data_IF_399913324451
#
_entry.id   IF_399913324451
#
_cell.length_a   1.000
_cell.length_b   1.000
_cell.length_c   1.000
_cell.angle_alpha   90.00
_cell.angle_beta   90.00
_cell.angle_gamma   90.00
#
_symmetry.space_group_name_H-M   'P 1'
#
loop_
_entity.id
_entity.type
_entity.pdbx_description
1 polymer ?
#
# COMPACT_ATOMS: atom_id res chain seq x y z
N UNK A 1 -22.97 -50.81 25.77
CA UNK A 1 -21.71 -49.69 26.79
C UNK A 1 -20.55 -49.88 26.01
N UNK A 2 -19.76 -50.29 25.16
CA UNK A 2 -19.23 -49.95 24.45
C UNK A 2 -19.36 -48.64 23.15
N UNK A 3 -20.16 -48.34 22.48
CA UNK A 3 -20.56 -47.68 22.22
C UNK A 3 -20.90 -45.83 22.98
N UNK A 4 -21.41 -45.96 24.15
CA UNK A 4 -21.03 -44.67 24.92
C UNK A 4 -19.58 -44.35 25.62
N UNK A 5 -18.66 -45.61 26.02
CA UNK A 5 -17.20 -45.33 26.01
C UNK A 5 -16.69 -44.65 24.94
N UNK A 6 -17.28 -44.89 23.47
CA UNK A 6 -16.37 -44.33 22.73
C UNK A 6 -16.65 -42.80 22.19
N UNK A 7 -17.88 -42.67 22.34
CA UNK A 7 -18.57 -41.22 22.10
C UNK A 7 -17.44 -40.58 22.99
N UNK A 8 -18.07 -40.93 24.52
CA UNK A 8 -17.04 -39.93 25.67
C UNK A 8 -15.52 -39.93 25.27
N UNK A 9 -14.67 -41.06 25.04
CA UNK A 9 -13.75 -40.70 24.66
C UNK A 9 -13.39 -40.00 23.59
N UNK A 10 -13.86 -39.40 22.78
CA UNK A 10 -14.14 -38.92 21.28
C UNK A 10 -14.47 -37.37 21.86
N UNK A 11 -15.05 -37.01 22.66
CA UNK A 11 -15.90 -35.57 23.26
C UNK A 11 -14.62 -35.14 24.28
N UNK A 12 -14.39 -35.81 25.03
CA UNK A 12 -12.65 -35.96 25.94
C UNK A 12 -11.66 -35.81 24.77
N UNK A 13 -11.46 -35.98 23.96
CA UNK A 13 -10.40 -35.85 22.74
C UNK A 13 -10.43 -33.99 22.45
N UNK A 14 -11.38 -34.12 21.58
CA UNK A 14 -12.06 -32.74 20.99
C UNK A 14 -11.94 -31.79 22.24
N UNK A 15 -12.57 -31.62 23.59
CA UNK A 15 -12.13 -30.78 24.37
C UNK A 15 -10.49 -30.85 24.50
N UNK A 16 -9.54 -31.77 24.84
CA UNK A 16 -8.25 -31.36 25.14
C UNK A 16 -7.59 -31.10 23.28
N UNK A 17 -7.89 -31.27 22.10
CA UNK A 17 -7.40 -30.31 21.25
C UNK A 17 -7.89 -28.66 21.06
N UNK A 18 -9.26 -28.32 21.73
CA UNK A 18 -9.74 -27.22 21.87
C UNK A 18 -8.79 -26.05 22.77
N UNK A 19 -8.24 -27.38 23.75
CA UNK A 19 -7.74 -26.49 25.33
C UNK A 19 -6.13 -26.56 24.66
N UNK A 20 -5.31 -27.46 24.20
CA UNK A 20 -4.36 -27.14 23.09
C UNK A 20 -4.38 -25.79 22.47
N UNK A 21 -5.30 -25.85 21.33
CA UNK A 21 -5.79 -25.01 20.29
C UNK A 21 -5.73 -23.34 21.22
N UNK A 22 -6.23 -23.57 22.19
CA UNK A 22 -6.59 -22.24 23.04
C UNK A 22 -4.91 -21.77 23.52
N UNK A 23 -4.01 -22.72 24.37
CA UNK A 23 -2.75 -21.97 24.46
C UNK A 23 -2.29 -21.69 23.90
N UNK A 24 -1.97 -22.47 22.57
CA UNK A 24 -1.18 -22.08 21.38
C UNK A 24 -1.45 -21.08 20.91
N UNK A 25 -2.74 -20.36 20.84
CA UNK A 25 -3.02 -19.08 20.05
C UNK A 25 -3.02 -17.45 21.21
N UNK A 26 -2.73 -18.58 22.72
CA UNK A 26 -2.53 -17.41 23.58
C UNK A 26 -0.78 -16.91 23.31
N UNK A 27 -0.13 -18.01 23.39
CA UNK A 27 1.47 -18.15 23.45
C UNK A 27 1.94 -17.32 22.12
N UNK A 28 1.13 -17.82 20.95
CA UNK A 28 1.11 -17.08 19.60
C UNK A 28 0.69 -15.26 19.91
N UNK A 29 -0.07 -15.15 20.58
CA UNK A 29 -0.70 -13.53 20.88
C UNK A 29 0.40 -12.86 21.81
N UNK A 30 1.20 -13.55 22.79
CA UNK A 30 2.00 -13.44 23.94
C UNK A 30 3.49 -13.06 23.10
N UNK A 31 3.71 -14.00 21.96
CA UNK A 31 4.67 -13.70 21.43
C UNK A 31 5.00 -12.88 20.14
N UNK A 32 3.91 -12.18 19.55
CA UNK A 32 4.25 -11.52 18.63
C UNK A 32 3.58 -10.08 19.61
N UNK A 33 3.12 -9.45 20.82
CA UNK A 33 3.11 -8.92 22.02
C UNK A 33 4.00 -8.42 22.47
N UNK A 34 5.42 -9.48 22.77
CA UNK A 34 6.66 -9.11 23.13
C UNK A 34 7.18 -8.61 22.06
N UNK A 35 7.46 -8.76 20.70
CA UNK A 35 8.21 -8.59 19.63
C UNK A 35 8.04 -7.01 19.51
N UNK A 36 6.70 -6.77 19.38
CA UNK A 36 6.36 -5.21 19.34
C UNK A 36 6.82 -4.20 20.65
N UNK A 37 6.74 -5.12 21.91
CA UNK A 37 7.00 -4.56 22.87
C UNK A 37 8.99 -4.51 22.83
N UNK A 38 9.66 -5.31 22.69
CA UNK A 38 11.17 -5.19 22.30
C UNK A 38 11.27 -4.20 21.62
N UNK A 39 10.88 -4.25 20.43
CA UNK A 39 11.21 -3.01 19.10
C UNK A 39 10.49 -1.68 19.02
N UNK A 40 9.50 -1.74 20.51
CA UNK A 40 9.28 -0.30 20.73
C UNK A 40 10.01 0.33 22.35
N UNK A 41 10.47 -0.99 22.64
CA UNK A 41 11.64 -0.66 23.91
C UNK A 41 13.24 0.30 23.00
N UNK A 42 13.81 -0.87 21.87
CA UNK A 42 14.82 -0.40 21.20
C UNK A 42 14.79 0.67 20.53
N UNK A 43 13.31 1.05 20.48
CA UNK A 43 13.44 2.74 19.76
C UNK A 43 13.20 3.71 20.69
N UNK A 44 13.12 3.45 21.76
CA UNK A 44 13.00 4.70 22.73
C UNK A 44 14.16 4.58 23.63
N UNK A 45 15.18 3.82 23.16
CA UNK A 45 16.80 4.05 24.05
C UNK A 45 17.54 4.83 22.83
N UNK A 46 17.20 4.81 21.62
CA UNK A 46 17.70 5.68 20.71
C UNK A 46 17.05 7.28 20.69
N UNK A 47 15.70 7.42 21.50
CA UNK A 47 15.26 8.90 21.08
C UNK A 47 15.61 9.67 21.74
N UNK A 48 16.89 10.25 22.19
CA UNK A 48 17.46 11.54 22.53
C UNK A 48 17.71 12.62 21.02
N UNK A 49 17.08 12.13 20.12
CA UNK A 49 17.23 13.28 19.51
C UNK A 49 15.84 13.03 19.26
N UNK A 50 14.77 14.15 19.13
CA UNK A 50 13.52 14.60 18.28
C UNK A 50 13.72 14.62 17.27
N UNK A 51 13.96 13.90 16.05
CA UNK A 51 13.74 13.97 14.62
C UNK A 51 11.91 14.44 14.88
N UNK A 52 11.60 14.81 14.24
CA UNK A 52 10.44 15.73 13.48
C UNK A 52 9.87 14.18 12.75
N UNK A 53 9.28 12.81 13.08
CA UNK A 53 8.88 12.02 12.00
C UNK A 53 7.45 12.19 11.26
N UNK A 54 7.90 14.18 10.73
CA UNK A 54 6.32 13.95 9.94
C UNK A 54 6.87 13.67 8.89
N UNK A 55 5.81 13.55 7.93
CA UNK A 55 5.37 13.00 6.64
C UNK A 55 5.90 13.78 5.97
N UNK A 56 6.93 14.42 5.81
CA UNK A 56 7.09 15.78 4.36
C UNK A 56 6.38 15.53 2.70
N UNK A 57 5.10 15.95 3.20
CA UNK A 57 3.71 16.37 2.16
C UNK A 57 4.16 17.30 1.04
N UNK A 58 4.38 17.70 -0.06
CA UNK A 58 3.82 18.97 -0.84
C UNK A 58 2.35 19.11 -1.24
N UNK A 59 1.50 19.83 -1.18
CA UNK A 59 0.17 20.09 -1.60
C UNK A 59 0.05 20.66 -3.05
N UNK A 60 -0.72 19.57 -3.47
CA UNK A 60 -0.73 19.76 -5.39
C UNK A 60 -2.14 19.86 -5.76
N UNK A 61 -2.50 20.55 -6.78
CA UNK A 61 -3.95 20.23 -7.69
C UNK A 61 -3.75 19.69 -8.80
N UNK A 62 -4.32 18.52 -9.03
CA UNK A 62 -4.28 17.86 -10.22
C UNK A 62 -5.01 18.63 -11.51
N UNK A 63 -4.23 18.96 -12.42
CA UNK A 63 -4.52 19.99 -13.56
C UNK A 63 -4.82 19.27 -14.67
N UNK A 64 -4.51 17.69 -15.16
CA UNK A 64 -4.75 17.07 -16.17
C UNK A 64 -3.89 15.24 -15.60
N UNK A 65 -4.76 14.56 -16.44
CA UNK A 65 -4.18 13.05 -16.02
C UNK A 65 -3.45 12.84 -17.83
N UNK A 66 -2.42 12.22 -18.09
CA UNK A 66 -1.85 11.78 -19.05
C UNK A 66 -2.42 10.07 -19.22
N UNK A 67 -1.89 9.31 -18.60
CA UNK A 67 -2.52 8.03 -18.71
C UNK A 67 -2.69 7.61 -16.65
N UNK A 68 -2.79 6.60 -16.86
CA UNK A 68 -3.12 5.56 -15.85
C UNK A 68 -2.16 6.27 -14.31
N UNK A 69 -0.56 6.54 -14.17
CA UNK A 69 0.45 6.80 -13.70
C UNK A 69 0.97 7.83 -13.47
N UNK A 70 0.52 9.08 -14.94
CA UNK A 70 0.95 10.09 -14.88
C UNK A 70 0.29 11.08 -15.10
N UNK A 71 0.63 11.96 -14.34
CA UNK A 71 -0.90 13.75 -14.32
C UNK A 71 0.41 14.72 -14.17
N UNK A 72 -0.11 15.86 -14.86
CA UNK A 72 0.05 17.26 -13.91
C UNK A 72 -0.28 17.74 -12.89
N UNK A 73 0.31 18.57 -12.47
CA UNK A 73 -0.31 18.66 -11.18
C UNK A 73 0.24 20.54 -10.97
N UNK A 74 -0.50 21.32 -10.42
CA UNK A 74 -0.11 22.90 -10.38
C UNK A 74 0.16 22.83 -8.68
N UNK A 75 1.97 23.41 -8.20
CA UNK A 75 2.20 23.54 -7.45
C UNK A 75 2.85 25.04 -7.17
N UNK A 76 1.93 25.27 -6.13
CA UNK A 76 1.77 27.14 -5.85
C UNK A 76 2.04 27.74 -7.39
N UNK A 77 1.40 27.80 -8.07
CA UNK A 77 1.10 28.44 -9.60
C UNK A 77 1.98 28.03 -10.54
N UNK A 78 2.98 27.03 -10.19
CA UNK A 78 3.71 26.30 -11.18
C UNK A 78 3.26 24.66 -11.53
N UNK A 79 2.90 24.42 -12.82
CA UNK A 79 2.97 23.22 -13.62
C UNK A 79 4.06 22.27 -13.45
N UNK A 80 3.78 21.15 -12.90
CA UNK A 80 4.77 20.12 -12.97
C UNK A 80 4.34 18.97 -13.59
N UNK A 81 5.10 17.81 -13.85
CA UNK A 81 4.33 16.24 -14.51
C UNK A 81 5.07 15.33 -13.22
N UNK A 82 3.95 14.71 -12.98
CA UNK A 82 4.39 13.52 -12.03
C UNK A 82 3.92 12.13 -12.42
N UNK A 83 4.79 11.48 -11.96
CA UNK A 83 5.02 10.06 -12.29
C UNK A 83 5.53 9.32 -11.11
N UNK A 84 4.16 8.14 -11.19
CA UNK A 84 3.81 7.74 -9.64
C UNK A 84 5.04 6.43 -9.67
N UNK A 85 5.29 7.06 -8.52
CA UNK A 85 6.45 5.34 -7.56
C UNK A 85 5.76 4.27 -7.42
N UNK A 86 6.77 3.27 -7.83
CA UNK A 86 5.98 1.56 -7.17
C UNK A 86 5.32 1.06 -8.08
N UNK A 87 4.85 1.83 -8.92
CA UNK A 87 4.01 1.37 -10.16
C UNK A 87 3.74 1.80 -11.47
N UNK A 88 3.01 0.72 -12.34
CA UNK A 88 3.52 1.12 -14.13
C UNK A 88 1.40 0.37 -14.28
N UNK A 89 1.13 1.26 -14.79
CA UNK A 89 -0.42 1.14 -15.66
C UNK A 89 0.12 0.77 -16.96
N UNK A 90 -1.12 0.15 -17.63
CA UNK A 90 -0.87 -0.59 -19.33
C UNK A 90 -1.08 1.26 -19.57
N UNK A 91 -0.38 1.31 -20.62
CA UNK A 91 -0.07 2.19 -21.37
C UNK A 91 -1.54 2.68 -22.51
N UNK A 92 -1.62 4.41 -22.76
CA UNK A 92 -2.92 4.76 -23.27
C UNK A 92 -2.69 5.77 -24.35
N UNK A 93 -1.38 6.11 -24.14
CA UNK A 93 -1.36 7.25 -25.03
C UNK A 93 -0.23 7.10 -26.23
N UNK A 94 0.62 6.55 -26.41
CA UNK A 94 1.72 6.38 -27.68
C UNK A 94 1.96 4.83 -27.63
N UNK A 95 1.20 3.65 -27.08
CA UNK A 95 0.64 2.27 -26.83
C UNK A 95 -0.56 1.94 -26.75
N UNK A 96 -1.81 1.71 -27.18
CA UNK A 96 -2.91 1.28 -26.52
C UNK A 96 -2.59 -0.01 -26.10
N UNK A 97 -2.33 -0.75 -24.82
CA UNK A 97 -2.49 -1.97 -24.10
C UNK A 97 -3.95 -1.93 -23.80
N UNK A 98 -4.36 -3.13 -23.52
CA UNK A 98 -5.07 -3.38 -22.81
C UNK A 98 -5.21 -3.10 -21.34
N UNK A 99 -6.52 -2.53 -20.85
CA UNK A 99 -6.60 -2.29 -19.34
C UNK A 99 -6.57 -0.48 -19.44
N UNK A 100 -5.09 0.23 -20.79
CA UNK A 100 -4.56 1.30 -20.02
C UNK A 100 -5.85 2.35 -20.41
N UNK A 101 -6.71 2.40 -20.96
CA UNK A 101 -7.95 2.96 -21.07
C UNK A 101 -8.95 3.24 -19.91
N UNK A 102 -9.03 1.96 -18.89
CA UNK A 102 -9.81 1.79 -17.66
C UNK A 102 -8.94 2.70 -16.66
N UNK A 103 -7.77 2.02 -16.60
CA UNK A 103 -6.72 2.86 -15.85
C UNK A 103 -6.55 4.35 -15.84
N UNK A 104 -6.62 5.20 -16.60
CA UNK A 104 -6.35 6.15 -17.58
C UNK A 104 -7.63 6.74 -16.74
N UNK A 105 -8.89 6.39 -16.69
CA UNK A 105 -10.41 7.00 -16.67
C UNK A 105 -10.36 6.84 -15.23
N UNK A 106 -9.99 6.20 -14.74
CA UNK A 106 -10.07 5.31 -13.22
C UNK A 106 -9.07 6.92 -12.72
N UNK A 107 -7.51 6.81 -12.97
CA UNK A 107 -7.45 8.30 -12.60
C UNK A 107 -7.84 9.68 -12.52
N UNK A 108 -8.50 9.60 -13.71
CA UNK A 108 -9.06 10.80 -14.41
C UNK A 108 -10.07 10.88 -13.68
N UNK A 109 -10.87 10.23 -12.95
CA UNK A 109 -12.14 10.42 -12.38
C UNK A 109 -11.43 10.36 -10.72
N UNK A 110 -10.74 9.96 -9.86
CA UNK A 110 -10.22 10.03 -8.81
C UNK A 110 -9.42 11.46 -8.57
N UNK A 111 -8.54 11.54 -9.52
CA UNK A 111 -7.58 12.75 -9.19
C UNK A 111 -8.14 14.55 -9.61
N UNK A 112 -8.88 14.02 -11.03
CA UNK A 112 -8.93 15.51 -12.28
C UNK A 112 -9.44 16.49 -11.12
N UNK A 113 -8.67 17.76 -11.24
CA UNK A 113 -9.47 19.13 -10.27
C UNK A 113 -9.18 19.08 -8.79
N UNK A 114 -8.64 17.57 -8.22
CA UNK A 114 -8.79 17.45 -7.18
C UNK A 114 -7.26 18.30 -6.53
N UNK A 115 -7.35 18.10 -5.22
CA UNK A 115 -6.14 18.37 -4.34
C UNK A 115 -5.52 17.02 -4.10
N UNK A 116 -4.11 17.01 -3.77
CA UNK A 116 -3.10 15.90 -3.54
C UNK A 116 -1.95 16.13 -2.96
N UNK A 117 -1.90 15.09 -1.77
CA UNK A 117 -0.48 15.71 -1.42
C UNK A 117 0.45 14.59 -2.38
N UNK A 118 1.68 15.12 -2.38
CA UNK A 118 2.76 14.57 -2.76
C UNK A 118 4.03 14.28 -2.02
N UNK A 119 4.11 13.03 -1.36
CA UNK A 119 5.78 12.62 -0.87
C UNK A 119 6.46 11.94 -2.19
N UNK A 120 7.78 12.24 -1.88
CA UNK A 120 8.75 12.14 -2.27
C UNK A 120 9.65 10.92 -1.73
N UNK A 121 10.26 10.07 -2.27
CA UNK A 121 11.34 8.99 -1.93
C UNK A 121 12.40 9.43 -1.96
N UNK A 122 13.23 8.67 -2.53
CA UNK A 122 15.25 9.54 -2.73
C UNK A 122 14.92 10.24 -3.84
N UNK A 123 14.45 9.92 -5.29
CA UNK A 123 15.19 10.37 -6.29
C UNK A 123 13.78 11.50 -6.38
N UNK A 124 14.39 12.92 -7.08
CA UNK A 124 13.29 14.12 -7.33
C UNK A 124 13.05 13.88 -8.87
N UNK A 125 13.27 13.32 -9.65
CA UNK A 125 12.54 13.33 -11.25
C UNK A 125 13.17 11.71 -11.59
N UNK A 126 12.83 11.22 -12.87
CA UNK A 126 13.17 10.49 -13.39
C UNK A 126 14.33 11.37 -14.65
N UNK A 127 14.48 9.88 -15.66
CA UNK A 127 15.24 10.73 -16.66
C UNK A 127 14.58 11.38 -17.93
N UNK A 128 12.78 12.08 -17.69
CA UNK A 128 12.19 12.66 -18.64
C UNK A 128 11.76 13.98 -18.10
N UNK A 129 12.57 14.23 -16.63
CA UNK A 129 12.30 15.01 -15.68
C UNK A 129 10.89 15.35 -15.18
N UNK A 130 10.21 14.07 -15.51
CA UNK A 130 9.44 14.03 -14.39
C UNK A 130 9.32 13.92 -12.87
N UNK A 131 8.65 14.40 -11.90
CA UNK A 131 8.61 14.39 -11.00
C UNK A 131 8.44 12.84 -9.97
N UNK A 132 9.65 12.04 -9.53
CA UNK A 132 9.00 10.61 -9.01
C UNK A 132 8.13 11.14 -7.42
N UNK A 133 6.64 10.35 -7.36
CA UNK A 133 6.06 10.57 -5.90
C UNK A 133 5.00 9.72 -5.56
N UNK A 134 4.84 9.43 -4.56
CA UNK A 134 4.22 8.84 -4.28
C UNK A 134 2.84 9.93 -4.06
N UNK A 135 1.88 9.58 -4.47
CA UNK A 135 0.33 10.62 -4.12
C UNK A 135 -0.96 10.14 -3.23
N UNK A 136 -0.64 11.17 -2.29
CA UNK A 136 -1.60 10.82 -1.12
C UNK A 136 -3.23 11.73 -1.53
N UNK A 137 -3.98 11.59 -1.46
CA UNK A 137 -5.66 11.67 -1.47
C UNK A 137 -5.72 12.70 -0.30
N UNK A 138 -5.57 12.42 1.25
CA UNK A 138 -5.31 12.94 2.12
C UNK A 138 -4.06 13.08 2.60
N UNK A 139 -4.27 14.25 3.65
CA UNK A 139 -3.12 14.68 4.45
C UNK A 139 -2.91 13.33 5.44
N UNK A 140 -1.63 12.84 6.02
CA UNK A 140 -1.05 12.18 6.65
C UNK A 140 -0.17 12.36 7.44
N UNK A 141 -0.49 12.10 8.93
CA UNK A 141 0.81 12.33 10.03
C UNK A 141 1.90 11.04 10.14
N UNK A 142 1.15 9.78 9.49
CA UNK A 142 2.00 8.63 9.68
C UNK A 142 1.58 7.57 8.46
N UNK A 143 3.01 6.85 7.75
CA UNK A 143 2.73 5.95 7.10
C UNK A 143 2.60 4.66 7.90
N UNK A 144 1.42 4.06 7.62
CA UNK A 144 0.88 2.49 8.23
C UNK A 144 0.08 2.27 7.24
N UNK A 145 0.04 0.83 6.92
CA UNK A 145 -0.85 -0.14 6.33
C UNK A 145 -2.19 0.53 5.95
N UNK A 146 -2.81 0.58 7.08
CA UNK A 146 -4.16 1.29 6.82
C UNK A 146 -4.34 2.71 5.99
N UNK A 147 -3.34 3.55 6.57
CA UNK A 147 -3.29 4.65 5.31
C UNK A 147 -2.77 4.19 3.98
N UNK A 148 -1.39 3.72 4.06
CA UNK A 148 -1.64 3.46 2.81
C UNK A 148 -2.49 2.92 1.39
N UNK A 149 -3.60 2.00 2.40
CA UNK A 149 -4.54 0.78 1.63
C UNK A 149 -6.01 2.07 1.69
N UNK A 150 -6.15 2.70 2.72
CA UNK A 150 -7.07 4.05 2.01
C UNK A 150 -6.95 5.27 1.52
N UNK A 151 -5.06 5.66 1.20
CA UNK A 151 -5.10 6.88 1.40
C UNK A 151 -4.17 7.44 0.13
N UNK A 152 -3.11 5.90 -0.18
CA UNK A 152 -1.85 6.38 -1.19
C UNK A 152 -2.57 5.80 -2.18
N UNK A 153 -2.85 6.73 -3.28
CA UNK A 153 -3.26 6.74 -4.68
C UNK A 153 -2.82 5.56 -5.61
N UNK A 154 -1.46 5.66 -5.44
CA UNK A 154 -0.26 4.64 -5.91
C UNK A 154 -1.15 2.82 -5.87
N UNK A 155 -1.22 2.35 -4.25
CA UNK A 155 -1.53 1.53 -3.57
C UNK A 155 -3.50 1.04 -4.35
N UNK A 156 -4.01 2.53 -4.41
CA UNK A 156 -5.51 1.96 -4.88
C UNK A 156 -5.38 1.67 -6.49
N UNK A 157 -4.78 1.99 -7.09
CA UNK A 157 -4.09 1.27 -8.74
C UNK A 157 -4.32 0.14 -8.63
N UNK A 158 -3.21 -0.90 -7.73
CA UNK A 158 -2.50 -1.61 -7.63
C UNK A 158 -3.61 -2.82 -7.11
N UNK A 159 -4.41 -2.31 -5.89
CA UNK A 159 -5.68 -3.19 -5.35
C UNK A 159 -6.71 -3.03 -6.43
N UNK A 160 -7.27 -1.84 -7.03
CA UNK A 160 -7.68 -1.95 -8.32
C UNK A 160 -7.47 -3.05 -9.23
N UNK A 161 -6.50 -3.30 -9.40
CA UNK A 161 -5.89 -3.91 -10.55
C UNK A 161 -5.71 -2.89 -11.86
N UNK A 162 -5.54 -1.97 -11.62
CA UNK A 162 -5.42 -1.31 -13.14
C UNK A 162 -3.51 -0.96 -13.06
N UNK A 163 -2.68 -1.23 -11.87
CA UNK A 163 -1.84 -1.15 -12.40
C UNK A 163 -0.71 -2.45 -11.84
N UNK A 164 0.23 -3.17 -12.08
CA UNK A 164 0.94 -3.63 -11.56
C UNK A 164 2.22 -3.08 -10.76
N UNK A 165 2.65 -3.87 -9.24
CA UNK A 165 3.68 -3.09 -8.66
C UNK A 165 5.20 -3.18 -8.97
N UNK A 166 5.84 -2.11 -9.47
CA UNK A 166 7.13 -1.75 -10.13
C UNK A 166 8.17 -1.43 -9.44
N UNK A 167 9.47 -2.22 -9.29
CA UNK A 167 10.28 -2.01 -8.25
C UNK A 167 10.99 -1.06 -9.30
N UNK A 168 11.19 0.11 -8.94
CA UNK A 168 12.15 1.60 -9.05
C UNK A 168 13.31 1.82 -8.24
N UNK A 169 14.72 1.41 -7.76
CA UNK A 169 15.34 1.69 -7.34
C UNK A 169 15.88 3.15 -7.75
N UNK A 170 16.26 4.14 -6.86
CA UNK A 170 16.43 3.70 -5.20
C UNK A 170 14.88 3.70 -4.53
N UNK A 171 13.95 4.32 -5.07
CA UNK A 171 12.67 4.73 -4.79
C UNK A 171 12.15 3.56 -4.45
N UNK A 172 11.91 2.98 -3.33
CA UNK A 172 11.04 1.34 -2.82
C UNK A 172 10.18 1.69 -1.03
N UNK A 173 10.82 2.66 -0.89
CA UNK A 173 10.21 2.53 0.46
C UNK A 173 9.07 2.21 1.19
N UNK A 174 8.04 2.00 -0.34
CA UNK A 174 6.89 1.42 -0.03
C UNK A 174 6.46 0.21 -0.79
N UNK A 175 7.75 -0.56 -1.21
CA UNK A 175 7.53 -1.55 -2.12
C UNK A 175 6.47 -2.77 -1.42
N UNK A 176 7.25 -2.86 -0.36
CA UNK A 176 6.47 -4.46 -0.07
C UNK A 176 5.31 -4.15 0.69
N UNK A 177 4.58 -3.21 0.45
CA UNK A 177 2.68 -2.58 0.59
C UNK A 177 2.50 -3.11 -0.82
N UNK A 178 2.75 -2.31 -1.93
CA UNK A 178 2.91 -2.32 -3.12
C UNK A 178 2.60 -3.60 -3.83
N UNK A 179 4.24 -4.71 -3.50
CA UNK A 179 3.74 -5.99 -3.88
C UNK A 179 2.98 -7.05 -3.35
N UNK A 180 2.82 -6.80 -1.92
CA UNK A 180 1.10 -7.47 -0.63
C UNK A 180 -0.11 -7.36 -1.43
N UNK A 181 -0.09 -5.89 -2.13
CA UNK A 181 -1.70 -5.36 -2.38
C UNK A 181 -1.82 -6.45 -3.67
N UNK A 182 -0.81 -6.18 -5.03
CA UNK A 182 -0.78 -7.23 -6.09
C UNK A 182 -0.91 -8.79 -6.15
N UNK A 183 -0.28 -9.08 -5.05
CA UNK A 183 -0.67 -11.04 -4.77
C UNK A 183 -1.51 -10.59 -4.34
N UNK A 184 -2.66 -10.29 -3.75
CA UNK A 184 -4.52 -10.39 -3.29
C UNK A 184 -4.89 -9.74 -4.60
N UNK A 185 -4.25 -8.65 -5.75
CA UNK A 185 -5.19 -8.72 -6.84
C UNK A 185 -5.17 -9.66 -7.62
N UNK A 186 -3.57 -10.33 -7.75
CA UNK A 186 -3.96 -11.66 -8.43
C UNK A 186 -4.45 -12.33 -8.44
N UNK A 187 -4.65 -12.43 -6.63
CA UNK A 187 -5.22 -14.29 -6.28
C UNK A 187 -7.07 -13.72 -6.61
N UNK A 188 -7.46 -12.71 -6.30
CA UNK A 188 -8.94 -12.31 -6.65
C UNK A 188 -9.31 -12.06 -7.91
N UNK A 189 -8.44 -12.21 -9.07
CA UNK A 189 -8.20 -11.48 -11.00
C UNK A 189 -8.80 -10.59 -11.09
N UNK A 190 -8.67 -9.67 -10.33
CA UNK A 190 -8.82 -8.08 -10.24
C UNK A 190 -8.42 -7.37 -11.18
N UNK A 191 -9.10 -6.98 -12.72
CA UNK A 191 -8.38 -5.73 -13.33
C UNK A 191 -7.68 -6.46 -14.30
N UNK A 192 -6.39 -6.06 -14.46
CA UNK A 192 -5.45 -6.75 -15.78
C UNK A 192 -4.94 -8.08 -15.21
N UNK A 193 -5.38 -8.65 -14.03
CA UNK A 193 -5.03 -10.17 -13.50
C UNK A 193 -6.22 -10.91 -13.83
N UNK A 194 -7.42 -10.73 -14.71
CA UNK A 194 -8.91 -11.71 -15.24
C UNK A 194 -8.15 -12.89 -16.63
#
# INVERSE_FOLDING_TARGET
MKKYIKKIITVILLVVIAILFAVYYKNYLNNNINIYQENNITTNINNTDKENNQVELTEATVTKVIDGDTIWVDINGKEEKVRFIGVNCPEYTTKIEEYGKEATEYTTNELLGKKVYLQKDISQTDDYNRLLRYVWLEKIDTINEENIENYLFNAKLVINGYAQSNYYKPDISLQNYLEKFEKEAKKQKIGIWQ
#
